data_IF_754882916525
#
_entry.id   IF_754882916525
#
_cell.length_a   1.000
_cell.length_b   1.000
_cell.length_c   1.000
_cell.angle_alpha   90.00
_cell.angle_beta   90.00
_cell.angle_gamma   90.00
#
_symmetry.space_group_name_H-M   'P 1'
#
loop_
_entity.id
_entity.type
_entity.pdbx_description
1 polymer ?
#
# COMPACT_ATOMS: atom_id res chain seq x y z
N UNK A 1 0.20 16.57 -12.79
CA UNK A 1 -1.23 16.41 -11.54
C UNK A 1 -1.27 15.57 -11.03
N UNK A 2 -0.57 14.16 -11.02
CA UNK A 2 -0.80 12.94 -9.99
C UNK A 2 -0.53 12.75 -8.77
N UNK A 3 0.68 13.64 -8.03
CA UNK A 3 1.42 13.50 -7.10
C UNK A 3 0.80 14.14 -5.55
N UNK A 4 -0.50 14.81 -5.25
CA UNK A 4 -1.37 15.10 -4.26
C UNK A 4 -2.60 13.31 -4.24
N UNK A 5 -2.74 13.17 -5.09
CA UNK A 5 -4.06 12.05 -4.98
C UNK A 5 -3.21 11.22 -4.21
N UNK A 6 -2.11 10.39 -4.68
CA UNK A 6 -2.05 9.15 -4.36
C UNK A 6 -1.63 9.32 -2.51
N UNK A 7 -0.61 10.14 -1.94
CA UNK A 7 -0.32 10.56 -1.09
C UNK A 7 -1.52 10.66 0.33
N UNK A 8 -2.71 11.31 -0.45
CA UNK A 8 -3.52 11.60 0.44
C UNK A 8 -4.67 10.56 0.65
N UNK A 9 -4.49 9.77 -0.88
CA UNK A 9 -5.40 8.57 -0.63
C UNK A 9 -4.64 7.79 0.42
N UNK A 10 -3.14 7.68 0.42
CA UNK A 10 -2.80 6.59 1.49
C UNK A 10 -2.70 6.99 2.84
N UNK A 11 -3.07 8.33 3.10
CA UNK A 11 -3.08 8.99 4.68
C UNK A 11 -4.03 8.60 4.81
N UNK A 12 -5.69 8.78 4.07
CA UNK A 12 -6.73 8.44 4.27
C UNK A 12 -6.77 6.95 4.78
N UNK A 13 -6.16 5.96 3.82
CA UNK A 13 -5.96 4.12 3.74
C UNK A 13 -5.81 4.16 5.77
N UNK A 14 -4.55 4.79 5.80
CA UNK A 14 -3.95 4.54 7.19
C UNK A 14 -4.93 4.82 7.88
N UNK A 15 -5.55 5.86 7.89
CA UNK A 15 -6.15 6.30 9.04
C UNK A 15 -7.63 5.78 9.34
N UNK A 16 -8.27 5.63 8.24
CA UNK A 16 -9.29 4.28 7.85
C UNK A 16 -9.13 2.95 8.64
N UNK A 17 -7.61 2.32 8.02
CA UNK A 17 -7.08 0.81 8.77
C UNK A 17 -7.18 0.65 10.00
N UNK A 18 -6.55 1.81 10.75
CA UNK A 18 -5.97 2.17 12.28
C UNK A 18 -7.29 2.25 12.98
N UNK A 19 -8.11 3.01 12.55
CA UNK A 19 -9.25 3.21 12.97
C UNK A 19 -10.25 1.54 13.06
N UNK A 20 -10.44 1.22 11.76
CA UNK A 20 -10.91 -0.24 11.68
C UNK A 20 -10.20 -1.26 12.39
N UNK A 21 -8.72 -1.42 12.75
CA UNK A 21 -8.06 -2.25 13.74
C UNK A 21 -8.24 -2.17 15.34
N UNK A 22 -7.81 -0.82 15.58
CA UNK A 22 -9.01 -0.35 16.93
C UNK A 22 -10.27 -0.75 17.34
N UNK A 23 -10.98 -0.50 16.07
CA UNK A 23 -12.50 -0.78 16.43
C UNK A 23 -12.53 -2.05 16.33
N UNK A 24 -12.06 -3.36 15.56
CA UNK A 24 -11.88 -4.58 15.84
C UNK A 24 -11.91 -5.32 17.13
N UNK A 25 -10.19 -4.80 18.02
CA UNK A 25 -10.51 -5.28 18.91
C UNK A 25 -11.16 -5.30 20.33
N UNK A 26 -12.25 -3.87 19.70
CA UNK A 26 -13.05 -3.46 20.80
C UNK A 26 -14.17 -4.42 20.48
N UNK A 27 -14.55 -5.52 19.21
CA UNK A 27 -16.15 -5.71 19.33
C UNK A 27 -16.96 -4.50 18.78
N UNK A 28 -16.68 -4.61 17.28
CA UNK A 28 -17.98 -4.22 16.38
C UNK A 28 -19.10 -4.95 15.70
N UNK A 29 -19.58 -4.13 15.24
CA UNK A 29 -21.40 -4.46 14.77
C UNK A 29 -20.91 -5.49 13.50
N UNK A 30 -21.56 -5.79 12.68
CA UNK A 30 -21.11 -6.48 11.73
C UNK A 30 -21.51 -4.78 10.57
N UNK A 31 -22.62 -3.87 10.36
CA UNK A 31 -23.11 -3.26 10.11
C UNK A 31 -21.72 -2.32 9.93
N UNK A 32 -20.92 -2.07 11.08
CA UNK A 32 -20.14 -0.87 11.25
C UNK A 32 -18.56 -1.78 10.31
N UNK A 33 -18.54 -2.89 10.44
CA UNK A 33 -17.78 -3.57 9.93
C UNK A 33 -17.34 -3.46 8.66
N UNK A 34 -18.65 -3.67 7.71
CA UNK A 34 -19.09 -3.45 6.61
C UNK A 34 -18.78 -2.19 5.81
N UNK A 35 -19.48 -0.92 6.55
CA UNK A 35 -18.72 0.33 6.23
C UNK A 35 -17.44 0.62 6.44
N UNK A 36 -16.80 0.30 7.33
CA UNK A 36 -14.98 0.07 7.14
C UNK A 36 -14.53 -0.86 5.60
N UNK A 37 -15.15 -1.80 5.70
CA UNK A 37 -14.61 -3.04 4.54
C UNK A 37 -14.98 -1.79 2.73
N UNK A 38 -16.20 -1.13 2.99
CA UNK A 38 -16.56 -0.78 1.66
C UNK A 38 -15.76 0.88 1.35
N UNK A 39 -15.31 1.98 2.46
CA UNK A 39 -14.32 2.56 2.98
C UNK A 39 -13.11 2.03 2.00
N UNK A 40 -12.27 1.12 2.76
CA UNK A 40 -10.86 0.94 2.66
C UNK A 40 -10.87 -0.03 0.83
N UNK A 41 -11.94 -0.61 0.18
CA UNK A 41 -12.13 -0.96 -1.08
C UNK A 41 -12.33 -0.09 -1.94
N UNK A 42 -13.09 1.52 -1.68
CA UNK A 42 -12.51 2.94 -2.67
C UNK A 42 -11.28 2.82 -2.35
N UNK A 43 -10.81 3.49 -1.01
CA UNK A 43 -9.01 3.80 -1.37
C UNK A 43 -8.38 3.30 -1.42
N UNK A 44 -8.46 1.44 -2.05
CA UNK A 44 -7.63 0.55 -2.57
C UNK A 44 -7.77 0.80 -3.91
N UNK A 45 -9.15 1.13 -4.39
CA UNK A 45 -9.45 1.43 -6.08
C UNK A 45 -8.69 2.32 -6.52
N UNK A 46 -8.99 3.69 -5.79
CA UNK A 46 -7.97 4.83 -6.03
C UNK A 46 -6.93 4.69 -6.15
N UNK A 47 -6.19 4.04 -5.33
CA UNK A 47 -4.35 3.78 -5.47
C UNK A 47 -3.79 2.98 -6.39
N UNK A 48 -4.84 1.61 -6.60
CA UNK A 48 -3.98 1.29 -7.72
C UNK A 48 -4.73 1.72 -9.03
N UNK A 49 -5.48 2.50 -9.60
CA UNK A 49 -5.69 3.54 -10.43
C UNK A 49 -4.43 4.51 -10.68
N UNK A 50 -4.41 5.25 -9.31
CA UNK A 50 -2.97 6.13 -9.16
C UNK A 50 -1.86 5.23 -9.56
N UNK A 51 -1.91 4.11 -8.93
CA UNK A 51 -0.28 3.37 -9.52
C UNK A 51 -0.30 3.03 -10.63
N UNK A 52 -0.93 2.64 -11.59
CA UNK A 52 -1.52 1.85 -12.77
C UNK A 52 -0.70 2.92 -14.10
N UNK A 53 -0.28 3.72 -13.99
CA UNK A 53 0.06 4.56 -14.80
C UNK A 53 1.94 5.37 -14.28
N UNK A 54 2.23 4.61 -13.53
CA UNK A 54 3.44 4.73 -12.88
C UNK A 54 4.59 4.02 -13.19
N UNK A 55 5.49 4.11 -14.43
CA UNK A 55 6.66 3.75 -14.56
C UNK A 55 8.00 3.61 -14.04
N UNK A 56 7.95 4.16 -12.83
CA UNK A 56 8.50 3.98 -11.45
C UNK A 56 8.81 2.35 -10.58
N UNK A 57 10.03 2.62 -9.59
CA UNK A 57 10.54 1.24 -8.77
C UNK A 57 9.12 1.01 -8.14
N UNK A 58 9.01 -0.49 -8.15
CA UNK A 58 7.65 -1.30 -7.46
C UNK A 58 8.19 -1.14 -6.14
N UNK A 59 6.70 -1.14 -5.09
CA UNK A 59 6.83 -1.17 -3.66
C UNK A 59 7.96 -1.54 -2.94
N UNK A 60 7.66 -3.05 -3.35
CA UNK A 60 8.49 -4.05 -3.38
C UNK A 60 9.64 -4.43 -3.35
N UNK A 61 10.32 -3.96 -4.46
CA UNK A 61 11.78 -3.46 -4.81
C UNK A 61 12.11 -1.90 -4.39
N UNK A 62 11.58 -1.17 -3.54
CA UNK A 62 12.45 -0.22 -3.09
C UNK A 62 12.13 -0.58 -1.96
N UNK A 63 11.14 -1.89 -1.05
CA UNK A 63 11.90 -2.33 -0.03
C UNK A 63 13.00 -3.17 0.35
N UNK A 64 13.22 -4.06 -0.96
CA UNK A 64 14.05 -4.78 -1.16
C UNK A 64 15.51 -4.27 -1.24
N UNK A 65 15.83 -2.96 -2.00
CA UNK A 65 16.84 -2.04 -2.22
C UNK A 65 17.28 -1.48 -0.54
N UNK A 66 15.66 -1.23 0.01
CA UNK A 66 16.32 -0.48 1.42
C UNK A 66 16.59 -1.77 2.36
N UNK A 67 16.98 -3.05 2.29
CA UNK A 67 17.19 -3.92 2.95
C UNK A 67 16.42 -4.36 3.92
N UNK A 68 15.05 -3.80 4.04
CA UNK A 68 14.05 -3.62 4.69
C UNK A 68 12.79 -5.03 4.66
N UNK A 69 13.18 -5.25 3.46
CA UNK A 69 12.44 -6.78 2.84
C UNK A 69 13.49 -7.91 2.13
N UNK A 70 13.11 -9.01 2.39
CA UNK A 70 14.17 -9.92 1.70
C UNK A 70 13.07 -10.69 0.35
N UNK A 71 13.87 -11.05 -0.42
CA UNK A 71 13.35 -11.85 -1.59
C UNK A 71 12.14 -12.41 -1.40
N UNK A 72 12.26 -13.69 -1.10
CA UNK A 72 11.58 -15.11 -0.27
C UNK A 72 9.99 -14.00 0.49
N UNK A 73 10.22 -13.03 1.16
CA UNK A 73 8.79 -12.81 2.22
C UNK A 73 8.26 -11.57 0.81
N UNK A 74 9.36 -11.31 -0.15
CA UNK A 74 8.46 -10.18 -0.84
C UNK A 74 7.60 -11.62 -1.91
N UNK A 75 8.19 -12.73 -2.28
CA UNK A 75 7.59 -13.34 -3.20
C UNK A 75 6.19 -14.14 -2.70
N UNK A 76 6.47 -14.25 -1.34
CA UNK A 76 5.08 -15.25 -0.50
C UNK A 76 4.09 -13.91 -0.30
N UNK A 77 4.59 -12.62 -0.21
CA UNK A 77 3.18 -11.06 0.02
C UNK A 77 2.73 -11.34 -1.34
N UNK A 78 3.59 -11.94 -2.72
CA UNK A 78 2.84 -11.58 -4.03
C UNK A 78 2.08 -12.70 -4.13
N UNK A 79 2.51 -13.81 -4.35
CA UNK A 79 1.33 -14.85 -4.13
C UNK A 79 0.27 -14.81 -3.26
N UNK A 80 0.20 -14.54 -1.94
CA UNK A 80 -0.90 -14.07 -1.52
C UNK A 80 -1.62 -12.95 -1.40
N UNK A 81 -1.25 -11.93 -2.25
CA UNK A 81 -1.46 -11.08 -3.11
C UNK A 81 -2.81 -11.62 -4.37
N UNK A 82 -1.93 -12.33 -5.42
CA UNK A 82 -2.35 -13.75 -6.34
C UNK A 82 -3.83 -14.10 -5.63
N UNK A 83 -3.23 -14.47 -4.60
CA UNK A 83 -4.33 -15.65 -3.80
C UNK A 83 -5.99 -14.89 -3.38
N UNK A 84 -6.05 -13.68 -2.81
CA UNK A 84 -6.95 -12.89 -2.60
C UNK A 84 -7.36 -11.70 -3.84
N UNK A 85 -6.33 -11.70 -4.60
CA UNK A 85 -7.24 -10.75 -6.19
C UNK A 85 -7.27 -9.69 -5.58
N UNK A 86 -7.71 -8.73 -6.25
CA UNK A 86 -7.81 -7.40 -6.01
C UNK A 86 -8.15 -7.13 -4.54
N UNK A 87 -7.80 -7.67 -3.43
CA UNK A 87 -8.85 -7.33 -1.84
C UNK A 87 -7.37 -6.48 -1.07
N UNK A 88 -6.58 -6.83 -1.03
CA UNK A 88 -5.45 -6.59 -0.64
C UNK A 88 -4.57 -5.37 -1.12
N UNK A 89 -3.65 -4.17 -0.91
CA UNK A 89 -2.38 -3.76 -1.48
C UNK A 89 -0.96 -4.91 -1.08
N UNK A 90 -0.22 -4.45 -1.65
CA UNK A 90 0.85 -5.19 -1.46
C UNK A 90 1.83 -4.89 0.05
N UNK A 91 1.43 -3.66 0.14
CA UNK A 91 1.64 -3.15 1.43
C UNK A 91 0.51 -3.62 3.14
N UNK A 92 -0.20 -3.28 2.54
CA UNK A 92 -1.33 -4.60 3.58
C UNK A 92 -1.02 -5.79 3.89
N UNK A 93 -0.49 -6.73 2.92
CA UNK A 93 0.17 -8.11 3.26
C UNK A 93 0.95 -8.19 3.88
N UNK A 94 1.97 -6.89 3.36
CA UNK A 94 3.55 -7.44 3.81
C UNK A 94 3.51 -7.10 5.17
N UNK A 95 2.87 -5.86 5.51
CA UNK A 95 2.28 -5.89 7.74
C UNK A 95 1.72 -6.80 8.24
N UNK A 96 0.61 -7.70 7.19
CA UNK A 96 0.13 -8.61 7.96
C UNK A 96 0.67 -9.67 8.34
N UNK A 97 1.66 -10.23 7.14
CA UNK A 97 2.37 -11.14 7.05
C UNK A 97 3.82 -11.01 8.22
N UNK A 98 3.83 -9.64 8.74
CA UNK A 98 4.70 -9.46 9.60
C UNK A 98 6.25 -8.90 9.13
N UNK A 99 6.46 -8.94 7.49
CA UNK A 99 7.43 -8.70 6.93
C UNK A 99 8.14 -7.58 6.83
N UNK A 100 7.22 -6.52 7.17
CA UNK A 100 7.61 -4.92 7.22
C UNK A 100 6.30 -4.43 8.20
N UNK A 101 7.16 -3.72 9.01
CA UNK A 101 6.36 -2.38 9.45
C UNK A 101 5.46 -1.65 8.98
N UNK A 102 4.60 -1.06 9.20
CA UNK A 102 3.77 -0.07 8.69
C UNK A 102 4.36 1.15 8.30
N UNK A 103 5.12 1.68 9.11
CA UNK A 103 6.21 2.84 8.97
C UNK A 103 7.12 2.57 7.60
N UNK A 104 7.50 1.41 7.41
CA UNK A 104 8.81 1.19 5.86
C UNK A 104 8.20 1.26 5.08
N UNK A 105 6.56 0.71 4.61
CA UNK A 105 5.66 0.87 3.62
C UNK A 105 4.86 1.94 3.59
N UNK A 106 4.91 2.58 4.62
CA UNK A 106 5.24 4.51 4.44
C UNK A 106 5.63 5.06 3.46
N UNK A 107 7.21 4.72 4.13
CA UNK A 107 8.35 5.83 3.35
C UNK A 107 8.41 4.89 1.80
N UNK A 108 8.67 3.98 1.76
CA UNK A 108 8.50 3.40 0.41
C UNK A 108 7.62 4.16 -0.44
N UNK A 109 6.76 3.58 -0.11
CA UNK A 109 5.43 4.87 -1.23
C UNK A 109 5.43 6.42 -1.27
N UNK A 110 6.00 7.09 -0.03
CA UNK A 110 6.11 8.40 -0.38
C UNK A 110 7.53 8.94 -0.74
N UNK A 111 8.93 7.73 -1.11
CA UNK A 111 9.76 7.58 -2.05
C UNK A 111 9.48 7.40 -3.04
N UNK A 112 8.24 6.52 -3.58
CA UNK A 112 7.84 6.14 -4.60
C UNK A 112 7.33 7.54 -5.35
N UNK A 113 6.73 8.28 -4.62
CA UNK A 113 5.67 9.58 -5.28
C UNK A 113 6.62 10.40 -5.27
N UNK A 114 7.96 10.61 -4.59
CA UNK A 114 9.20 11.48 -4.62
C UNK A 114 9.88 11.31 -5.86
N UNK A 115 10.31 10.13 -5.91
CA UNK A 115 11.07 9.60 -7.53
C UNK A 115 10.35 10.29 -8.80
N UNK A 116 8.81 10.17 -8.68
CA UNK A 116 8.61 10.40 -9.77
C UNK A 116 8.17 12.34 -10.20
N UNK A 117 9.57 12.92 -10.04
CA UNK A 117 9.75 14.05 -10.48
C UNK A 117 10.07 14.20 -11.91
N UNK A 118 9.77 15.29 -12.58
CA UNK A 118 9.94 15.84 -14.06
C UNK A 118 11.54 14.98 -14.88
N UNK A 119 12.41 14.62 -14.34
CA UNK A 119 13.59 14.26 -14.69
C UNK A 119 14.28 12.91 -14.63
N UNK A 120 13.14 11.99 -15.71
CA UNK A 120 13.80 10.93 -16.33
C UNK A 120 14.39 11.23 -17.60
N UNK A 121 14.93 12.24 -17.18
CA UNK A 121 16.55 12.70 -17.93
C UNK A 121 17.46 11.35 -19.02
N UNK A 122 17.33 11.07 -19.80
CA UNK A 122 18.55 10.56 -20.66
C UNK A 122 19.56 9.76 -20.30
N UNK A 123 19.25 8.18 -20.49
CA UNK A 123 20.31 7.23 -20.14
C UNK A 123 21.07 7.28 -21.65
N UNK A 124 22.45 7.74 -21.65
CA UNK A 124 22.75 8.17 -23.07
C UNK A 124 23.16 6.52 -24.55
#
# INVERSE_FOLDING_TARGET
MGRPVIAEAIKKFESVYALYRSDERRGIPMSVRERHEKALAEIRRQIRLAARNRGGKRLGELLLAEGVLDKGSLEQALAEQARQGSKKLLGEILIELGFVGPEAVRRAIEEQAAAEGPNSYVRP
#
